data_IF_776844796562
#
_entry.id   IF_776844796562
#
_cell.length_a   1.000
_cell.length_b   1.000
_cell.length_c   1.000
_cell.angle_alpha   90.00
_cell.angle_beta   90.00
_cell.angle_gamma   90.00
#
_symmetry.space_group_name_H-M   'P 1'
#
loop_
_entity.id
_entity.type
_entity.pdbx_description
1 polymer ?
#
# COMPACT_ATOMS: atom_id res chain seq x y z
N UNK A 1 -19.87 19.63 -3.71
CA UNK A 1 -20.59 18.86 -2.49
C UNK A 1 -21.88 19.73 -1.93
N UNK A 2 -22.60 18.74 -2.03
CA UNK A 2 -24.19 19.61 -1.90
C UNK A 2 -24.73 20.12 -0.30
N UNK A 3 -23.74 19.51 0.54
CA UNK A 3 -23.64 20.16 2.49
C UNK A 3 -22.60 21.74 1.58
N UNK A 4 -21.93 21.37 1.79
CA UNK A 4 -21.15 23.16 0.85
C UNK A 4 -21.86 23.95 0.52
N UNK A 5 -23.18 23.13 0.14
CA UNK A 5 -24.07 24.31 -1.29
C UNK A 5 -24.98 24.84 -0.30
N UNK A 6 -25.75 24.06 0.49
CA UNK A 6 -26.44 24.35 2.06
C UNK A 6 -25.97 25.10 2.73
N UNK A 7 -24.78 25.02 3.14
CA UNK A 7 -23.72 25.83 3.98
C UNK A 7 -23.89 27.44 3.27
N UNK A 8 -23.86 27.35 2.17
CA UNK A 8 -23.59 28.63 1.50
C UNK A 8 -25.13 29.40 1.06
N UNK A 9 -25.96 28.19 0.91
CA UNK A 9 -27.55 29.06 0.40
C UNK A 9 -28.04 29.70 2.17
N UNK A 10 -27.73 28.80 3.26
CA UNK A 10 -27.94 29.19 4.38
C UNK A 10 -27.76 30.36 5.02
N UNK A 11 -26.43 30.14 4.58
CA UNK A 11 -25.47 31.58 5.26
C UNK A 11 -26.45 32.94 4.43
N UNK A 12 -26.09 32.75 3.45
CA UNK A 12 -27.00 33.91 2.75
C UNK A 12 -28.26 34.12 3.04
N UNK A 13 -28.90 33.28 3.02
CA UNK A 13 -29.95 33.70 3.59
C UNK A 13 -30.28 34.14 4.99
N UNK A 14 -29.41 33.67 5.73
CA UNK A 14 -29.31 34.38 7.54
C UNK A 14 -28.63 35.74 7.39
N UNK A 15 -27.94 35.88 6.38
CA UNK A 15 -27.27 37.43 6.46
C UNK A 15 -28.34 38.41 6.21
N UNK A 16 -29.23 38.13 5.03
CA UNK A 16 -30.34 39.49 4.50
C UNK A 16 -31.64 39.10 4.83
N UNK A 17 -32.34 38.17 5.01
CA UNK A 17 -33.33 38.13 5.15
C UNK A 17 -34.20 38.67 6.47
N UNK A 18 -33.93 38.81 7.52
CA UNK A 18 -34.21 39.29 8.57
C UNK A 18 -33.88 41.48 8.31
N UNK A 19 -33.10 41.83 7.90
CA UNK A 19 -33.18 42.96 7.67
C UNK A 19 -34.04 43.52 6.63
N UNK A 20 -33.87 42.52 5.78
CA UNK A 20 -34.39 43.48 4.23
C UNK A 20 -36.22 43.41 4.58
N UNK A 21 -37.02 42.06 4.98
CA UNK A 21 -38.01 41.81 5.29
C UNK A 21 -38.54 42.79 6.85
N UNK A 22 -37.82 43.03 7.89
CA UNK A 22 -37.72 44.10 8.84
C UNK A 22 -38.14 45.51 8.24
N UNK A 23 -37.27 46.10 7.55
CA UNK A 23 -37.26 47.33 7.04
C UNK A 23 -38.78 47.29 6.02
N UNK A 24 -38.87 46.41 4.91
CA UNK A 24 -39.98 46.37 4.07
C UNK A 24 -41.55 46.27 4.89
N UNK A 25 -41.12 45.85 6.01
CA UNK A 25 -42.57 45.84 7.14
C UNK A 25 -42.61 47.27 7.58
N UNK A 26 -41.58 47.66 8.00
CA UNK A 26 -40.98 48.78 8.90
C UNK A 26 -42.51 49.60 8.00
N UNK A 27 -41.37 50.16 6.46
CA UNK A 27 -42.57 50.85 5.50
C UNK A 27 -43.72 51.08 5.29
N UNK A 28 -44.55 48.95 5.35
CA UNK A 28 -45.83 49.58 4.99
C UNK A 28 -46.56 50.18 6.53
N UNK A 29 -46.07 49.37 7.97
CA UNK A 29 -46.37 49.54 8.95
C UNK A 29 -46.71 51.32 9.44
N UNK A 30 -45.67 52.16 8.74
CA UNK A 30 -45.72 53.44 8.98
C UNK A 30 -46.66 53.82 7.86
N UNK A 31 -47.03 53.57 6.94
CA UNK A 31 -47.68 53.71 5.78
C UNK A 31 -47.07 54.71 4.43
N UNK A 32 -45.95 54.43 4.55
CA UNK A 32 -44.57 55.10 3.68
C UNK A 32 -44.74 54.39 2.30
N UNK A 33 -45.23 52.85 2.62
CA UNK A 33 -45.45 52.24 1.38
C UNK A 33 -47.27 51.92 1.09
N UNK A 34 -47.87 51.83 0.27
CA UNK A 34 -49.18 51.46 0.26
C UNK A 34 -49.14 50.15 0.22
N UNK A 35 -50.86 49.40 0.48
CA UNK A 35 -50.98 48.18 1.17
C UNK A 35 -51.15 47.31 -0.10
N UNK A 36 -50.93 47.56 -1.58
CA UNK A 36 -50.84 47.19 -3.00
C UNK A 36 -49.39 46.46 -2.98
N UNK A 37 -48.64 47.06 -2.23
CA UNK A 37 -46.79 46.48 -2.13
C UNK A 37 -46.67 45.34 -0.95
N UNK A 38 -47.65 45.04 -0.31
CA UNK A 38 -47.74 43.83 0.83
C UNK A 38 -47.13 42.33 0.10
N UNK A 39 -48.06 42.68 -1.14
CA UNK A 39 -48.18 41.22 -2.46
C UNK A 39 -46.09 40.64 -2.43
N UNK A 40 -45.70 41.81 -2.76
CA UNK A 40 -44.13 42.16 -2.91
C UNK A 40 -43.53 41.40 -1.99
N UNK A 41 -43.47 41.87 -0.77
CA UNK A 41 -42.82 41.41 0.51
C UNK A 41 -43.61 40.24 1.12
N UNK A 42 -44.60 39.50 0.82
CA UNK A 42 -45.17 38.21 0.95
C UNK A 42 -44.54 37.05 0.06
N UNK A 43 -43.81 37.68 -1.28
CA UNK A 43 -43.32 37.38 -2.31
C UNK A 43 -42.32 36.41 -1.56
N UNK A 44 -41.37 37.58 -0.67
CA UNK A 44 -39.94 37.37 -0.41
C UNK A 44 -40.42 36.03 0.74
N UNK A 45 -41.18 36.07 1.67
CA UNK A 45 -41.22 35.13 2.50
C UNK A 45 -41.83 33.22 1.26
N UNK A 46 -42.27 33.67 0.18
CA UNK A 46 -42.76 32.63 -0.33
C UNK A 46 -41.50 31.76 -1.33
N UNK A 47 -40.46 33.15 -1.48
CA UNK A 47 -38.89 32.44 -1.51
C UNK A 47 -38.37 31.98 -0.61
N UNK A 48 -38.39 32.04 0.40
CA UNK A 48 -37.67 31.80 1.73
C UNK A 48 -38.19 30.31 1.86
N UNK A 49 -39.91 30.25 1.78
CA UNK A 49 -40.31 28.78 1.80
C UNK A 49 -39.36 27.78 0.57
N UNK A 50 -39.31 28.58 -0.71
CA UNK A 50 -38.40 28.05 -1.67
C UNK A 50 -37.29 27.41 -1.79
N UNK A 51 -36.51 28.11 -0.71
CA UNK A 51 -34.83 28.14 -0.21
C UNK A 51 -35.45 27.15 1.00
N UNK A 52 -36.25 27.05 1.56
CA UNK A 52 -36.55 25.93 2.66
C UNK A 52 -36.55 24.49 2.06
N UNK A 53 -37.05 24.55 0.93
CA UNK A 53 -37.54 23.04 0.15
C UNK A 53 -36.33 22.86 -0.49
N UNK A 54 -35.59 23.49 -0.91
CA UNK A 54 -34.58 23.13 -1.55
C UNK A 54 -33.20 22.70 -0.89
N UNK A 55 -33.15 23.50 0.91
CA UNK A 55 -32.10 22.86 1.73
C UNK A 55 -32.97 21.29 1.95
N UNK A 56 -34.09 21.37 1.83
CA UNK A 56 -34.58 19.91 2.23
C UNK A 56 -34.00 18.43 1.57
N UNK A 57 -34.10 19.06 0.53
CA UNK A 57 -33.57 17.94 -0.41
C UNK A 57 -32.50 17.39 -0.49
N UNK A 58 -31.36 17.71 0.23
CA UNK A 58 -29.99 17.89 0.19
C UNK A 58 -29.66 17.64 1.75
N UNK A 59 -30.55 17.76 2.80
CA UNK A 59 -30.15 17.42 4.33
C UNK A 59 -30.31 15.60 4.52
N UNK A 60 -29.79 15.09 5.08
CA UNK A 60 -29.98 13.96 5.68
C UNK A 60 -30.00 14.07 7.26
N UNK A 61 -29.83 14.49 7.48
CA UNK A 61 -29.81 14.30 9.11
C UNK A 61 -31.14 14.99 10.03
N UNK A 62 -31.58 14.10 10.78
CA UNK A 62 -32.87 14.47 11.58
C UNK A 62 -32.70 15.91 11.99
N UNK A 63 -31.30 16.16 12.32
CA UNK A 63 -31.55 17.74 13.58
C UNK A 63 -31.95 18.78 12.06
N UNK A 64 -31.17 18.67 10.91
CA UNK A 64 -31.48 19.23 9.65
C UNK A 64 -32.56 19.75 9.75
N UNK A 65 -33.54 18.64 9.16
CA UNK A 65 -34.88 18.02 8.89
C UNK A 65 -35.30 19.05 9.83
N UNK A 66 -35.20 18.68 11.42
CA UNK A 66 -36.57 19.52 12.23
C UNK A 66 -36.30 20.89 11.97
N UNK A 67 -35.16 21.61 12.11
CA UNK A 67 -35.12 22.99 12.35
C UNK A 67 -35.46 23.05 10.77
N UNK A 68 -35.73 22.84 9.45
CA UNK A 68 -36.41 23.29 8.06
C UNK A 68 -38.29 23.20 8.56
N UNK A 69 -38.62 22.12 9.10
CA UNK A 69 -40.06 22.11 9.91
C UNK A 69 -40.35 22.88 10.74
N UNK A 70 -39.09 23.96 11.21
CA UNK A 70 -39.36 24.68 12.70
C UNK A 70 -39.50 26.38 11.75
N UNK A 71 -38.45 26.01 10.72
CA UNK A 71 -38.18 27.15 10.02
C UNK A 71 -39.62 27.48 8.77
N UNK A 72 -40.11 26.60 8.27
CA UNK A 72 -41.38 26.38 7.68
C UNK A 72 -42.38 26.45 8.54
N UNK A 73 -43.05 26.28 9.57
CA UNK A 73 -43.59 26.63 10.60
C UNK A 73 -43.91 28.09 10.43
N UNK A 74 -42.75 29.03 11.18
CA UNK A 74 -42.19 30.53 11.14
C UNK A 74 -42.71 31.10 10.12
N UNK A 75 -42.54 30.92 8.80
CA UNK A 75 -42.26 31.32 7.67
C UNK A 75 -43.95 31.46 7.61
N UNK A 76 -44.49 30.18 7.76
CA UNK A 76 -45.90 30.16 7.66
C UNK A 76 -46.80 31.40 8.89
N UNK A 77 -46.60 31.32 10.16
CA UNK A 77 -47.10 32.10 11.08
C UNK A 77 -46.89 33.29 10.75
N UNK A 78 -45.70 34.21 10.11
CA UNK A 78 -45.18 35.28 9.74
C UNK A 78 -45.90 35.72 8.48
N UNK A 79 -46.28 35.27 7.71
CA UNK A 79 -46.95 35.08 6.24
C UNK A 79 -48.47 35.52 7.12
N UNK A 80 -48.78 34.96 8.00
CA UNK A 80 -50.23 35.31 8.69
C UNK A 80 -50.41 36.41 9.50
N UNK A 81 -49.29 36.63 10.02
CA UNK A 81 -49.27 38.29 10.37
C UNK A 81 -49.22 39.34 9.90
N UNK A 82 -48.08 39.17 8.98
CA UNK A 82 -48.28 40.44 7.89
C UNK A 82 -49.35 40.92 7.55
N UNK A 83 -49.94 39.51 7.20
CA UNK A 83 -51.94 40.14 6.74
C UNK A 83 -52.71 41.00 7.89
N UNK A 84 -52.53 40.01 8.89
CA UNK A 84 -53.38 40.92 10.08
C UNK A 84 -52.30 42.49 10.55
N UNK A 85 -51.61 42.47 10.11
CA UNK A 85 -51.01 43.57 10.41
C UNK A 85 -51.11 44.89 9.38
N UNK A 86 -52.30 44.72 8.38
CA UNK A 86 -52.59 45.83 7.46
C UNK A 86 -54.14 46.20 7.84
N UNK A 87 -54.57 44.98 8.87
CA UNK A 87 -56.13 44.92 8.99
C UNK A 87 -56.00 46.48 10.32
N UNK A 88 -54.82 46.56 11.10
CA UNK A 88 -54.99 47.53 12.08
C UNK A 88 -54.59 48.81 11.67
N UNK A 89 -55.58 49.71 12.00
CA UNK A 89 -56.12 50.93 11.16
C UNK A 89 -54.67 52.00 12.16
N UNK A 90 -55.02 51.84 13.12
CA UNK A 90 -53.98 52.92 13.97
C UNK A 90 -52.89 52.93 14.02
N UNK A 91 -52.41 53.72 14.22
CA UNK A 91 -50.77 53.48 13.50
C UNK A 91 -49.96 53.06 14.66
N UNK A 92 -50.32 53.57 16.44
CA UNK A 92 -49.75 53.26 17.52
C UNK A 92 -49.26 51.69 17.62
N UNK A 93 -50.72 51.13 17.39
CA UNK A 93 -51.35 49.57 17.13
C UNK A 93 -50.18 48.53 15.90
N UNK A 94 -50.12 49.38 14.91
CA UNK A 94 -49.52 49.19 13.93
C UNK A 94 -47.50 48.89 14.06
N UNK A 95 -47.79 49.97 15.34
CA UNK A 95 -45.85 49.79 15.30
C UNK A 95 -45.78 48.63 16.79
N UNK A 96 -46.86 48.67 17.67
CA UNK A 96 -46.64 47.55 18.82
C UNK A 96 -47.11 46.26 18.31
N UNK A 97 -47.69 46.14 17.20
CA UNK A 97 -47.91 44.64 16.80
C UNK A 97 -46.97 44.67 16.05
N UNK A 98 -46.51 45.20 14.91
CA UNK A 98 -44.54 45.12 14.42
C UNK A 98 -43.73 44.43 14.91
N UNK A 99 -43.17 45.31 16.04
CA UNK A 99 -42.28 44.99 17.39
C UNK A 99 -42.90 43.34 18.18
N UNK A 100 -44.35 43.69 18.61
CA UNK A 100 -44.67 42.28 19.31
C UNK A 100 -44.89 40.64 18.67
N UNK A 101 -44.95 40.81 17.09
CA UNK A 101 -45.22 39.95 16.10
C UNK A 101 -44.37 39.71 15.17
N UNK A 102 -43.86 40.64 14.22
CA UNK A 102 -42.89 40.72 13.00
C UNK A 102 -41.80 40.40 13.37
N UNK A 103 -40.82 41.30 13.86
CA UNK A 103 -39.80 41.32 14.65
C UNK A 103 -39.06 40.42 15.50
N UNK A 104 -40.17 39.51 16.05
CA UNK A 104 -39.75 38.39 17.32
C UNK A 104 -39.78 37.19 16.38
N UNK A 105 -40.80 37.19 14.92
CA UNK A 105 -40.97 36.38 14.08
C UNK A 105 -39.82 35.83 13.21
N UNK A 106 -38.86 36.45 12.54
CA UNK A 106 -38.42 37.33 11.88
C UNK A 106 -36.79 37.24 12.74
N UNK A 107 -36.69 37.22 13.95
CA UNK A 107 -36.16 37.05 14.91
C UNK A 107 -35.48 35.14 15.30
N UNK A 108 -36.66 34.32 15.58
CA UNK A 108 -36.99 33.43 15.90
C UNK A 108 -36.68 32.29 14.18
N UNK A 109 -36.46 32.95 13.22
CA UNK A 109 -36.35 32.60 11.91
C UNK A 109 -35.02 32.16 11.63
N UNK A 110 -34.34 33.99 11.89
CA UNK A 110 -32.98 33.71 12.02
C UNK A 110 -32.22 33.09 13.02
N UNK A 111 -32.78 32.59 13.92
CA UNK A 111 -32.05 32.07 15.17
C UNK A 111 -32.28 30.46 14.84
N UNK A 112 -33.20 30.24 14.14
CA UNK A 112 -33.47 28.62 13.98
C UNK A 112 -32.40 27.98 12.73
N UNK A 113 -32.12 29.34 11.95
CA UNK A 113 -31.30 29.16 10.61
C UNK A 113 -30.16 29.02 10.90
N UNK A 114 -29.79 29.77 12.01
CA UNK A 114 -28.21 29.23 12.73
C UNK A 114 -27.90 28.29 13.34
N UNK A 115 -29.24 27.66 13.88
CA UNK A 115 -29.84 26.27 14.41
C UNK A 115 -29.25 24.95 13.36
N UNK A 116 -29.71 25.33 12.33
CA UNK A 116 -29.16 24.79 10.90
C UNK A 116 -27.90 24.80 10.33
N UNK A 117 -27.57 25.65 10.18
CA UNK A 117 -26.43 25.95 9.81
C UNK A 117 -25.22 25.46 10.98
N UNK A 118 -25.23 25.42 12.25
CA UNK A 118 -24.56 24.79 12.79
C UNK A 118 -24.48 23.26 12.51
N UNK A 119 -26.21 22.93 12.63
CA UNK A 119 -26.28 21.42 12.43
C UNK A 119 -25.76 20.72 11.70
N UNK A 120 -25.63 21.46 10.64
CA UNK A 120 -25.24 21.25 8.72
C UNK A 120 -23.71 21.06 9.08
N UNK A 121 -22.68 21.90 9.78
CA UNK A 121 -21.19 22.36 10.03
C UNK A 121 -20.90 21.17 10.21
N UNK A 122 -21.63 20.73 11.61
CA UNK A 122 -21.16 19.46 12.72
C UNK A 122 -21.21 18.17 11.84
N UNK A 123 -22.08 18.32 11.47
CA UNK A 123 -22.68 16.48 10.20
C UNK A 123 -21.63 17.06 8.95
N UNK A 124 -21.53 17.66 8.55
CA UNK A 124 -20.08 17.49 7.35
C UNK A 124 -19.15 17.31 7.86
N UNK A 125 -18.39 17.99 9.49
CA UNK A 125 -17.07 17.84 10.16
C UNK A 125 -17.40 16.12 10.06
N UNK A 126 -18.42 15.61 10.85
CA UNK A 126 -18.61 13.80 11.36
C UNK A 126 -18.33 13.04 9.84
N UNK A 127 -19.14 13.64 8.68
CA UNK A 127 -18.71 13.11 7.36
C UNK A 127 -16.79 12.96 7.32
N UNK A 128 -16.85 14.05 7.64
CA UNK A 128 -15.20 14.14 6.72
C UNK A 128 -14.33 13.78 7.84
N UNK A 129 -14.20 13.37 9.10
CA UNK A 129 -13.45 12.63 10.04
C UNK A 129 -13.63 11.36 9.94
N UNK A 130 -15.02 10.65 9.82
CA UNK A 130 -15.51 9.06 9.62
C UNK A 130 -14.60 8.41 7.82
N UNK A 131 -14.68 9.74 7.13
CA UNK A 131 -13.89 9.13 5.80
C UNK A 131 -12.45 9.36 5.71
N UNK A 132 -11.73 10.50 6.75
CA UNK A 132 -10.40 10.35 6.64
C UNK A 132 -10.45 8.56 7.39
N UNK A 133 -11.03 8.68 9.03
CA UNK A 133 -10.66 7.54 9.53
C UNK A 133 -10.77 5.95 8.70
N UNK A 134 -11.53 5.92 7.44
CA UNK A 134 -11.86 4.90 6.93
C UNK A 134 -10.61 5.02 6.10
N UNK A 135 -10.33 6.04 5.30
CA UNK A 135 -9.02 5.72 4.35
C UNK A 135 -7.86 5.30 5.11
N UNK A 136 -7.54 5.69 6.05
CA UNK A 136 -6.01 5.92 6.99
C UNK A 136 -6.19 4.75 6.77
N UNK A 137 -7.79 3.57 7.68
CA UNK A 137 -7.63 1.89 7.53
C UNK A 137 -7.20 1.72 6.37
N UNK A 138 -7.45 1.89 5.47
CA UNK A 138 -7.34 1.24 4.15
C UNK A 138 -5.89 1.35 3.77
N UNK A 139 -5.35 2.56 3.86
CA UNK A 139 -3.86 2.68 3.91
C UNK A 139 -2.63 1.91 4.70
N UNK A 140 -3.22 1.56 5.71
CA UNK A 140 -2.25 0.86 6.82
C UNK A 140 -2.64 -0.84 6.63
N UNK A 141 -3.95 -1.30 5.96
CA UNK A 141 -4.21 -1.81 5.47
C UNK A 141 -3.55 -2.48 4.46
N UNK A 142 -3.44 -1.83 3.33
CA UNK A 142 -2.47 -2.21 1.95
C UNK A 142 -0.95 -1.84 2.47
N UNK A 143 -0.05 -1.48 3.52
CA UNK A 143 1.22 -1.15 4.24
C UNK A 143 1.42 -2.71 5.09
N UNK A 144 0.50 -2.88 5.38
CA UNK A 144 0.70 -4.60 5.83
C UNK A 144 0.84 -5.52 5.13
N UNK A 145 -0.16 -5.30 3.90
CA UNK A 145 -0.12 -6.86 2.88
C UNK A 145 1.24 -6.19 2.20
N UNK A 146 1.39 -4.94 2.04
CA UNK A 146 3.11 -4.72 1.57
C UNK A 146 4.15 -5.34 2.06
N UNK A 147 4.33 -5.66 3.02
CA UNK A 147 5.04 -5.86 4.25
C UNK A 147 5.15 -7.38 4.33
N UNK A 148 3.94 -8.25 4.54
CA UNK A 148 3.63 -9.77 4.21
C UNK A 148 4.14 -10.26 2.94
N UNK A 149 4.01 -9.83 1.63
CA UNK A 149 4.51 -9.62 0.64
C UNK A 149 5.87 -9.87 0.49
N UNK A 150 6.58 -9.37 0.65
CA UNK A 150 7.79 -8.71 0.56
C UNK A 150 8.58 -9.40 1.89
N UNK A 151 8.03 -9.93 2.96
CA UNK A 151 8.47 -10.70 4.04
C UNK A 151 8.69 -12.45 3.10
N UNK A 152 7.16 -12.78 2.48
CA UNK A 152 7.47 -13.74 1.60
C UNK A 152 8.22 -14.01 0.77
N UNK A 153 8.64 -12.94 -0.14
CA UNK A 153 9.33 -13.24 -1.11
C UNK A 153 10.47 -13.06 -0.47
N UNK A 154 11.39 -12.12 0.26
CA UNK A 154 12.71 -12.76 1.02
C UNK A 154 12.80 -13.85 1.34
N UNK A 155 12.01 -14.38 2.09
CA UNK A 155 12.06 -15.81 2.72
C UNK A 155 12.33 -16.82 1.34
N UNK A 156 11.25 -16.98 0.11
CA UNK A 156 11.84 -17.73 -0.75
C UNK A 156 12.94 -17.00 -1.53
N UNK A 157 13.78 -16.12 -1.31
CA UNK A 157 14.45 -15.77 -1.89
C UNK A 157 16.03 -16.92 -1.10
N UNK A 158 15.87 -16.40 -0.06
CA UNK A 158 17.01 -16.90 1.01
C UNK A 158 16.69 -18.66 0.73
N UNK A 159 15.55 -19.67 0.29
CA UNK A 159 15.41 -20.63 0.23
C UNK A 159 15.88 -21.50 -0.93
N UNK A 160 15.90 -19.93 -1.62
CA UNK A 160 16.41 -20.52 -3.12
C UNK A 160 18.10 -20.55 -3.20
N UNK A 161 18.24 -19.51 -2.54
CA UNK A 161 20.00 -19.15 -2.55
C UNK A 161 20.58 -20.09 -2.03
N UNK A 162 20.09 -20.80 -0.10
CA UNK A 162 20.49 -21.93 0.27
C UNK A 162 20.31 -23.18 -0.71
N UNK A 163 19.38 -23.33 -0.52
CA UNK A 163 18.86 -24.80 -1.43
C UNK A 163 18.93 -25.32 -2.55
N UNK A 164 19.50 -24.01 -3.92
CA UNK A 164 19.72 -24.78 -4.73
C UNK A 164 21.30 -23.69 -5.38
N UNK A 165 21.04 -22.64 -5.18
CA UNK A 165 22.12 -21.72 -5.99
C UNK A 165 23.73 -21.77 -4.85
N UNK A 166 23.61 -22.12 -3.49
CA UNK A 166 25.02 -22.59 -3.18
C UNK A 166 25.35 -24.00 -3.38
N UNK A 167 24.69 -25.04 -3.60
CA UNK A 167 25.13 -26.14 -3.30
C UNK A 167 25.48 -26.59 -4.95
N UNK A 168 25.08 -25.86 -5.86
CA UNK A 168 25.31 -25.96 -7.54
C UNK A 168 26.52 -25.21 -7.39
N UNK A 169 26.80 -24.23 -6.92
CA UNK A 169 28.03 -23.31 -7.16
C UNK A 169 29.25 -24.32 -6.21
N UNK A 170 29.00 -25.18 -5.14
CA UNK A 170 29.86 -25.78 -4.33
C UNK A 170 30.50 -27.23 -5.02
N UNK A 171 29.16 -27.59 -6.10
CA UNK A 171 29.30 -29.09 -6.90
C UNK A 171 30.19 -28.11 -8.08
N UNK A 172 29.97 -27.14 -9.09
CA UNK A 172 30.73 -26.70 -10.12
C UNK A 172 32.33 -26.55 -8.94
N UNK A 173 32.22 -26.23 -8.06
CA UNK A 173 33.73 -26.30 -7.94
C UNK A 173 34.46 -27.52 -7.63
N UNK A 174 33.81 -28.31 -7.39
CA UNK A 174 34.26 -29.88 -6.74
C UNK A 174 34.68 -30.31 -8.16
N UNK A 175 33.66 -30.14 -9.52
CA UNK A 175 33.73 -30.49 -10.52
C UNK A 175 35.26 -30.26 -11.18
N UNK A 176 35.82 -28.68 -11.01
CA UNK A 176 37.09 -27.95 -10.99
C UNK A 176 38.11 -29.09 -10.66
N UNK A 177 38.10 -28.96 -9.11
CA UNK A 177 39.26 -29.35 -8.88
C UNK A 177 39.38 -30.80 -8.79
N UNK A 178 38.26 -31.63 -9.26
CA UNK A 178 38.44 -33.35 -9.94
C UNK A 178 39.12 -33.21 -11.28
N UNK A 179 38.80 -32.15 -12.39
CA UNK A 179 39.38 -31.71 -13.25
C UNK A 179 41.02 -31.17 -13.28
N UNK A 180 41.61 -30.56 -11.90
CA UNK A 180 42.65 -30.38 -11.70
C UNK A 180 43.50 -31.75 -10.84
N UNK A 181 43.10 -32.72 -11.02
CA UNK A 181 43.59 -34.13 -10.39
C UNK A 181 43.51 -34.32 -9.21
N UNK A 182 42.66 -33.39 -8.23
CA UNK A 182 42.73 -33.67 -6.82
C UNK A 182 40.70 -33.92 -6.76
N UNK A 183 41.08 -35.51 -6.57
CA UNK A 183 39.90 -36.49 -6.10
C UNK A 183 39.67 -36.89 -4.77
N UNK A 184 40.14 -35.80 -4.31
CA UNK A 184 39.74 -35.79 -2.64
C UNK A 184 38.89 -34.90 -2.13
N UNK A 185 37.15 -35.51 -2.36
CA UNK A 185 36.13 -34.51 -2.39
C UNK A 185 35.28 -34.62 -1.91
N UNK A 186 35.07 -33.53 -0.64
CA UNK A 186 33.83 -33.72 0.43
C UNK A 186 32.26 -33.43 -0.51
N UNK A 187 31.77 -34.35 0.20
CA UNK A 187 29.72 -34.80 -0.08
C UNK A 187 29.36 -32.82 0.11
N UNK A 188 28.84 -32.52 -1.16
CA UNK A 188 27.74 -31.75 -0.62
C UNK A 188 26.54 -31.54 0.04
N UNK A 189 26.20 -30.69 1.50
CA UNK A 189 24.69 -31.03 1.75
C UNK A 189 23.34 -30.23 1.00
N UNK A 190 22.85 -31.03 0.42
CA UNK A 190 21.77 -29.95 -0.12
C UNK A 190 20.40 -30.70 0.52
N UNK A 191 19.40 -29.73 0.76
CA UNK A 191 17.80 -30.13 1.20
C UNK A 191 17.17 -31.33 0.02
N UNK A 192 18.09 -30.83 -1.11
CA UNK A 192 16.52 -31.08 -2.72
C UNK A 192 17.65 -32.32 -2.76
N UNK A 193 16.32 -33.78 -3.08
CA UNK A 193 16.96 -35.01 -3.25
C UNK A 193 17.63 -34.85 -4.74
N UNK A 194 17.18 -34.17 -5.31
CA UNK A 194 17.67 -34.07 -7.42
C UNK A 194 19.14 -33.85 -7.23
N UNK A 195 19.35 -32.71 -6.11
CA UNK A 195 20.88 -32.33 -6.05
C UNK A 195 21.81 -33.19 -5.16
N UNK A 196 21.70 -33.82 -4.29
CA UNK A 196 22.42 -34.88 -3.68
C UNK A 196 22.54 -35.90 -3.73
N UNK A 197 21.44 -36.42 -5.22
CA UNK A 197 21.72 -37.17 -6.00
C UNK A 197 22.66 -37.17 -6.97
N UNK A 198 22.84 -35.78 -7.42
CA UNK A 198 23.68 -35.41 -8.96
C UNK A 198 25.14 -35.55 -7.73
N UNK A 199 25.43 -34.70 -6.52
CA UNK A 199 26.66 -34.59 -5.88
C UNK A 199 27.35 -35.99 -5.84
N UNK A 200 26.55 -37.30 -5.40
CA UNK A 200 26.55 -38.66 -5.52
C UNK A 200 27.09 -39.11 -6.77
N UNK A 201 26.56 -39.01 -7.76
CA UNK A 201 27.06 -39.31 -9.05
C UNK A 201 28.48 -38.38 -9.72
N UNK A 202 28.67 -37.57 -8.77
CA UNK A 202 30.13 -36.61 -8.95
C UNK A 202 31.31 -37.62 -8.39
N UNK A 203 30.46 -37.25 -7.33
CA UNK A 203 31.66 -38.08 -6.28
C UNK A 203 31.99 -39.53 -6.60
N UNK A 204 30.72 -40.70 -7.30
CA UNK A 204 31.00 -42.11 -8.11
C UNK A 204 32.48 -41.81 -9.12
N UNK A 205 32.31 -40.39 -9.91
CA UNK A 205 32.80 -40.53 -10.89
C UNK A 205 35.00 -39.99 -10.54
N UNK A 206 34.87 -39.07 -9.61
CA UNK A 206 35.75 -38.28 -9.20
C UNK A 206 36.62 -40.12 -8.88
N UNK A 207 36.39 -40.77 -7.97
CA UNK A 207 36.47 -41.80 -7.75
C UNK A 207 37.25 -42.98 -8.47
N UNK A 208 36.20 -43.07 -9.13
CA UNK A 208 36.49 -44.00 -10.67
C UNK A 208 37.50 -43.29 -11.16
N UNK A 209 37.70 -42.20 -11.47
CA UNK A 209 38.63 -41.42 -12.55
C UNK A 209 40.18 -41.81 -11.50
N UNK A 210 40.18 -41.53 -10.25
CA UNK A 210 41.38 -41.62 -9.36
C UNK A 210 41.93 -42.92 -9.38
N UNK A 211 40.54 -44.24 -9.34
CA UNK A 211 40.86 -45.80 -9.44
C UNK A 211 41.57 -46.18 -10.80
N UNK A 212 40.82 -45.72 -11.97
CA UNK A 212 41.67 -45.61 -13.50
C UNK A 212 43.50 -44.85 -13.03
N UNK A 213 43.25 -43.80 -12.73
CA UNK A 213 44.67 -43.14 -12.77
C UNK A 213 45.54 -44.29 -12.00
N UNK A 214 45.18 -44.58 -11.00
CA UNK A 214 46.23 -45.76 -9.94
C UNK A 214 46.37 -46.75 -10.85
N UNK A 215 45.36 -47.59 -11.51
CA UNK A 215 45.68 -48.74 -12.18
C UNK A 215 46.77 -48.12 -13.43
N UNK A 216 46.31 -47.15 -14.53
CA UNK A 216 47.05 -46.64 -15.42
C UNK A 216 48.54 -46.77 -14.79
N UNK A 217 49.16 -45.55 -13.63
CA UNK A 217 50.37 -46.11 -13.15
C UNK A 217 50.85 -47.03 -12.67
N UNK A 218 50.03 -47.84 -11.95
CA UNK A 218 50.84 -49.74 -11.89
C UNK A 218 51.12 -50.17 -13.19
N UNK A 219 50.13 -49.88 -13.88
CA UNK A 219 50.59 -50.58 -15.19
C UNK A 219 51.51 -50.47 -16.07
N UNK A 220 51.96 -48.96 -15.72
CA UNK A 220 53.42 -48.65 -16.41
C UNK A 220 54.47 -48.45 -15.68
N UNK A 221 54.42 -48.03 -14.55
CA UNK A 221 55.95 -49.17 -13.12
C UNK A 221 55.83 -50.46 -13.84
N UNK A 222 55.24 -51.56 -13.86
CA UNK A 222 55.15 -52.68 -13.97
C UNK A 222 55.93 -52.96 -15.55
N UNK A 223 55.25 -52.06 -17.23
CA UNK A 223 55.61 -52.08 -18.15
C UNK A 223 57.56 -51.39 -17.67
N UNK A 224 57.73 -50.52 -17.04
CA UNK A 224 59.36 -50.20 -16.79
C UNK A 224 59.89 -51.42 -16.06
N UNK A 225 59.42 -51.66 -14.89
CA UNK A 225 60.01 -53.04 -14.72
C UNK A 225 60.43 -54.17 -15.86
N UNK A 226 59.48 -54.46 -16.60
CA UNK A 226 59.24 -55.33 -17.68
C UNK A 226 60.48 -54.69 -18.44
N UNK A 227 60.35 -54.42 -18.76
CA UNK A 227 61.86 -53.25 -19.97
C UNK A 227 62.83 -53.19 -19.63
N UNK A 228 63.39 -53.19 -18.05
CA UNK A 228 64.26 -53.31 -17.59
C UNK A 228 65.03 -54.43 -17.35
N UNK A 229 63.94 -55.63 -17.03
CA UNK A 229 64.20 -56.97 -17.21
C UNK A 229 64.75 -57.81 -18.54
N UNK A 230 64.10 -57.09 -19.81
CA UNK A 230 64.00 -56.79 -20.88
C UNK A 230 65.81 -56.85 -20.97
N UNK A 231 66.17 -55.32 -20.62
CA UNK A 231 67.50 -54.71 -21.01
C UNK A 231 68.34 -55.87 -20.42
N UNK A 232 68.18 -56.14 -19.00
CA UNK A 232 69.30 -56.69 -18.20
C UNK A 232 69.36 -58.31 -18.84
N UNK A 233 67.97 -58.83 -19.40
CA UNK A 233 68.39 -60.37 -20.18
C UNK A 233 69.44 -59.95 -21.72
N UNK A 234 69.27 -58.69 -22.11
CA UNK A 234 69.94 -58.58 -23.36
C UNK A 234 71.32 -58.42 -23.33
N UNK A 235 71.69 -57.84 -22.25
CA UNK A 235 72.70 -57.47 -21.65
C UNK A 235 73.50 -59.37 -21.08
N UNK A 236 74.16 -59.65 -22.34
CA UNK A 236 74.23 -61.36 -22.19
C UNK A 236 75.36 -61.63 -21.15
N UNK A 237 75.18 -62.23 -19.64
CA UNK A 237 75.87 -62.22 -18.35
C UNK A 237 76.66 -63.22 -19.11
N UNK A 238 76.91 -64.44 -19.80
CA UNK A 238 78.15 -64.61 -19.85
C UNK A 238 79.35 -64.21 -20.92
N UNK A 239 78.69 -63.63 -21.90
CA UNK A 239 79.82 -62.05 -22.42
C UNK A 239 80.39 -61.20 -21.31
N UNK A 240 79.63 -60.73 -20.24
CA UNK A 240 80.30 -60.02 -19.06
C UNK A 240 81.37 -60.64 -18.22
N UNK A 241 81.26 -61.86 -18.05
CA UNK A 241 81.74 -62.76 -17.32
C UNK A 241 82.83 -63.37 -17.94
N UNK A 242 82.74 -63.53 -19.25
CA UNK A 242 84.26 -63.99 -20.09
C UNK A 242 84.85 -63.05 -20.51
N UNK A 243 84.69 -61.52 -20.65
CA UNK A 243 85.28 -60.19 -20.38
C UNK A 243 86.18 -60.10 -19.75
N UNK A 244 85.43 -59.77 -17.99
CA UNK A 244 85.76 -60.05 -16.91
C UNK A 244 86.66 -60.84 -16.81
N UNK A 245 86.59 -62.30 -16.82
CA UNK A 245 87.30 -63.17 -16.56
C UNK A 245 88.73 -63.08 -17.40
N UNK A 246 88.52 -62.45 -18.51
CA UNK A 246 89.77 -62.44 -19.57
C UNK A 246 90.15 -61.25 -18.77
N UNK A 247 90.10 -59.84 -18.38
CA UNK A 247 90.22 -58.71 -18.09
C UNK A 247 91.39 -59.19 -16.95
N UNK A 248 90.73 -60.13 -15.93
CA UNK A 248 91.44 -60.72 -14.90
C UNK A 248 92.82 -61.46 -14.80
N UNK A 249 92.45 -62.59 -16.17
CA UNK A 249 93.84 -63.15 -16.41
C UNK A 249 94.87 -62.40 -17.42
N UNK A 250 94.20 -61.42 -17.59
CA UNK A 250 95.57 -60.49 -18.38
C UNK A 250 96.00 -59.53 -17.57
N UNK A 251 95.34 -59.13 -15.86
CA UNK A 251 95.83 -58.67 -15.28
C UNK A 251 96.61 -59.60 -14.01
N UNK A 252 96.41 -60.76 -13.71
CA UNK A 252 97.16 -61.66 -13.59
C UNK A 252 98.63 -61.83 -14.07
N UNK A 253 98.81 -62.09 -15.36
CA UNK A 253 99.51 -62.36 -16.22
C UNK A 253 100.80 -61.23 -16.52
N UNK A 254 100.50 -59.60 -16.02
CA UNK A 254 100.86 -58.76 -16.16
C UNK A 254 101.93 -58.08 -14.80
N UNK A 255 101.19 -58.92 -13.50
CA UNK A 255 102.51 -58.54 -12.49
C UNK A 255 101.09 -57.28 -11.95
N UNK A 256 99.70 -57.46 -11.66
CA UNK A 256 99.55 -56.20 -10.79
C UNK A 256 98.27 -56.79 -10.30
#
# INVERSE_FOLDING_TARGET
NKLSENLAVSSKFNLSFKDELDLEMYYLAIGSKEASELDDVVGQVEDAQEIMEKLRKNTYHASGVKCLNSLDAYLDNLKKRMLQLMEIKEYDKRMEFMDSNIRIITGLIMQEMQNYIYNESMYLVKVETNLTHRVKILISGMAVLLLATLGILMRRSFRLTGGIIQPVTEMRDKVKKVGKGNFDVLPVSAEIIEIEELDQGINKMAHRISGLLENVRQEKEMQHLTELQLIQAQVNPHFINNTLSVISYRGILLGD
#
